data_IF_515291513814
#
_entry.id   IF_515291513814
#
_cell.length_a   1.000
_cell.length_b   1.000
_cell.length_c   1.000
_cell.angle_alpha   90.00
_cell.angle_beta   90.00
_cell.angle_gamma   90.00
#
_symmetry.space_group_name_H-M   'P 1'
#
loop_
_entity.id
_entity.type
_entity.pdbx_description
1 polymer ?
#
# COMPACT_ATOMS: atom_id res chain seq x y z
N UNK A 1 -14.61 97.72 -5.51
CA UNK A 1 -14.35 97.46 -6.66
C UNK A 1 -13.32 96.88 -7.51
N UNK A 2 -13.07 95.94 -8.47
CA UNK A 2 -13.57 95.35 -8.38
C UNK A 2 -12.94 93.78 -9.06
N UNK A 3 -13.15 92.66 -8.64
CA UNK A 3 -13.28 91.39 -9.31
C UNK A 3 -11.65 90.83 -10.45
N UNK A 4 -11.23 90.03 -9.70
CA UNK A 4 -10.26 88.97 -9.99
C UNK A 4 -11.21 87.86 -10.81
N UNK A 5 -10.80 87.68 -12.31
CA UNK A 5 -11.35 87.16 -13.30
C UNK A 5 -10.83 85.48 -12.86
N UNK A 6 -11.54 84.61 -13.27
CA UNK A 6 -10.79 83.14 -13.11
C UNK A 6 -10.33 82.56 -14.13
N UNK A 7 -9.21 82.36 -13.73
CA UNK A 7 -8.57 81.81 -15.09
C UNK A 7 -8.88 80.22 -14.85
N UNK A 8 -9.25 79.67 -16.62
CA UNK A 8 -10.09 78.68 -16.67
C UNK A 8 -9.11 77.32 -16.57
N UNK A 9 -9.30 76.45 -15.81
CA UNK A 9 -8.62 75.06 -15.76
C UNK A 9 -8.63 73.88 -17.15
N UNK A 10 -7.89 73.54 -17.83
CA UNK A 10 -8.03 72.97 -19.13
C UNK A 10 -8.27 71.18 -18.89
N UNK A 11 -9.22 70.45 -18.49
CA UNK A 11 -9.42 69.80 -18.52
C UNK A 11 -8.79 68.78 -19.32
N UNK A 12 -8.28 67.99 -19.02
CA UNK A 12 -7.06 66.82 -19.96
C UNK A 12 -8.01 65.88 -20.34
N UNK A 13 -8.72 65.62 -20.83
CA UNK A 13 -9.41 64.75 -21.41
C UNK A 13 -8.71 63.49 -21.60
N UNK A 14 -7.65 63.45 -21.75
CA UNK A 14 -6.56 62.12 -21.83
C UNK A 14 -6.25 61.66 -21.21
N UNK A 15 -6.07 62.01 -19.91
CA UNK A 15 -5.91 61.51 -18.65
C UNK A 15 -6.61 60.78 -18.22
N UNK A 16 -8.23 60.87 -18.09
CA UNK A 16 -9.09 59.58 -17.40
C UNK A 16 -9.43 58.38 -18.55
N UNK A 17 -8.63 58.47 -19.70
CA UNK A 17 -8.92 57.96 -21.29
C UNK A 17 -7.46 56.57 -21.24
N UNK A 18 -6.72 57.66 -20.82
CA UNK A 18 -5.36 56.19 -20.62
C UNK A 18 -5.15 55.73 -19.50
N UNK A 19 -5.99 55.94 -18.09
CA UNK A 19 -5.64 55.61 -17.22
C UNK A 19 -7.32 53.87 -17.36
N UNK A 20 -8.67 54.43 -18.56
CA UNK A 20 -9.31 53.32 -18.38
C UNK A 20 -8.32 52.32 -19.75
N UNK A 21 -7.62 52.71 -20.35
CA UNK A 21 -7.19 51.68 -21.04
C UNK A 21 -6.03 50.81 -20.65
N UNK A 22 -5.10 51.55 -19.68
CA UNK A 22 -4.37 50.58 -18.68
C UNK A 22 -4.88 49.40 -17.73
N UNK A 23 -6.26 50.24 -17.05
CA UNK A 23 -7.00 48.80 -16.10
C UNK A 23 -7.47 48.39 -17.12
N UNK A 24 -7.98 48.38 -18.81
CA UNK A 24 -8.67 47.27 -19.38
C UNK A 24 -7.37 46.30 -19.98
N UNK A 25 -5.59 46.76 -19.78
CA UNK A 25 -5.13 46.07 -20.36
C UNK A 25 -4.67 45.31 -18.89
N UNK A 26 -4.98 45.78 -18.07
CA UNK A 26 -4.40 44.82 -16.42
C UNK A 26 -5.53 43.92 -16.16
N UNK A 27 -6.63 43.79 -16.32
CA UNK A 27 -7.72 42.98 -16.60
C UNK A 27 -7.80 41.92 -17.42
N UNK A 28 -7.76 42.50 -18.68
CA UNK A 28 -7.39 41.45 -20.07
C UNK A 28 -5.80 40.08 -19.82
N UNK A 29 -4.83 41.02 -19.33
CA UNK A 29 -3.65 40.52 -18.82
C UNK A 29 -3.97 39.49 -18.05
N UNK A 30 -4.54 39.93 -16.81
CA UNK A 30 -4.87 39.44 -15.66
C UNK A 30 -5.61 38.29 -15.94
N UNK A 31 -6.34 38.26 -16.95
CA UNK A 31 -7.22 36.87 -17.29
C UNK A 31 -6.49 36.24 -18.13
N UNK A 32 -5.92 36.24 -18.93
CA UNK A 32 -5.09 35.33 -19.63
C UNK A 32 -3.83 35.22 -18.71
N UNK A 33 -3.32 35.47 -17.78
CA UNK A 33 -1.87 34.80 -16.92
C UNK A 33 -2.94 33.35 -15.98
N UNK A 34 -4.15 33.75 -15.64
CA UNK A 34 -5.04 33.00 -14.88
C UNK A 34 -5.57 32.51 -15.88
N UNK A 35 -5.95 31.86 -17.33
CA UNK A 35 -6.13 31.02 -17.94
C UNK A 35 -4.86 29.90 -18.22
N UNK A 36 -3.53 30.76 -18.39
CA UNK A 36 -2.06 29.83 -18.25
C UNK A 36 -1.67 29.19 -16.96
N UNK A 37 -2.27 29.97 -15.69
CA UNK A 37 -1.62 29.43 -14.38
C UNK A 37 -2.64 28.90 -13.70
N UNK A 38 -4.02 29.79 -13.69
CA UNK A 38 -5.41 28.59 -13.16
C UNK A 38 -5.32 27.29 -13.20
N UNK A 39 -5.25 26.86 -12.02
CA UNK A 39 -5.45 25.67 -11.38
C UNK A 39 -6.75 25.03 -12.22
N UNK A 40 -6.51 24.10 -13.14
CA UNK A 40 -7.96 23.22 -13.43
C UNK A 40 -9.05 22.64 -12.18
N UNK A 41 -9.61 23.28 -11.47
CA UNK A 41 -10.63 23.17 -10.25
C UNK A 41 -11.09 24.60 -10.09
N UNK A 42 -12.71 23.84 -10.78
CA UNK A 42 -13.67 25.13 -10.72
C UNK A 42 -14.25 25.47 -9.33
N UNK A 43 -13.72 26.74 -8.58
CA UNK A 43 -14.01 26.62 -6.94
C UNK A 43 -15.62 26.72 -6.85
N UNK A 44 -16.80 26.46 -8.05
CA UNK A 44 -17.50 26.39 -8.14
C UNK A 44 -18.00 24.75 -7.93
N UNK A 45 -17.55 24.26 -8.04
CA UNK A 45 -17.56 22.34 -8.53
C UNK A 45 -16.88 21.49 -6.69
N UNK A 46 -16.17 23.07 -6.25
CA UNK A 46 -15.78 22.04 -4.75
C UNK A 46 -16.91 22.66 -3.85
N UNK A 47 -17.83 23.61 -4.24
CA UNK A 47 -18.92 23.98 -2.89
C UNK A 47 -19.58 22.36 -3.18
N UNK A 48 -19.77 21.41 -3.89
CA UNK A 48 -20.94 20.61 -4.12
C UNK A 48 -20.85 19.30 -3.82
N UNK A 49 -19.25 18.99 -3.52
CA UNK A 49 -18.55 17.99 -3.25
C UNK A 49 -18.81 17.50 -1.55
N UNK A 50 -19.08 16.79 -1.27
CA UNK A 50 -19.10 16.47 0.25
C UNK A 50 -17.78 15.80 0.64
N UNK A 51 -16.91 16.54 0.32
CA UNK A 51 -15.18 16.54 0.62
C UNK A 51 -14.70 16.14 2.09
N UNK A 52 -15.71 16.04 3.25
CA UNK A 52 -15.57 16.37 4.63
C UNK A 52 -14.23 15.33 4.61
N UNK A 53 -14.30 14.03 3.94
CA UNK A 53 -12.89 12.76 4.37
C UNK A 53 -11.71 13.72 3.90
N UNK A 54 -11.96 14.14 2.84
CA UNK A 54 -10.54 14.63 2.23
C UNK A 54 -10.17 16.16 3.27
N UNK A 55 -10.76 16.73 3.77
CA UNK A 55 -10.86 17.79 4.68
C UNK A 55 -10.01 16.96 5.87
N UNK A 56 -10.74 16.38 6.69
CA UNK A 56 -10.75 15.66 7.72
C UNK A 56 -9.32 14.96 7.56
N UNK A 57 -8.30 14.08 6.37
CA UNK A 57 -7.45 13.74 5.90
C UNK A 57 -6.06 14.76 5.93
N UNK A 58 -6.29 15.80 5.24
CA UNK A 58 -5.69 16.80 5.01
C UNK A 58 -5.21 17.69 6.53
N UNK A 59 -6.04 17.67 7.27
CA UNK A 59 -6.23 18.46 8.46
C UNK A 59 -5.30 17.41 9.83
N UNK A 60 -5.59 16.23 9.58
CA UNK A 60 -5.17 15.28 10.17
C UNK A 60 -3.35 15.29 9.70
N UNK A 61 -2.84 15.19 8.47
CA UNK A 61 -1.91 14.58 8.19
C UNK A 61 -0.68 16.71 7.95
N UNK A 62 -2.10 17.86 8.35
CA UNK A 62 -0.93 19.17 8.76
C UNK A 62 -0.37 19.45 10.54
N UNK A 63 -1.86 18.75 11.29
CA UNK A 63 -1.67 19.13 12.04
C UNK A 63 -1.67 18.38 13.37
N UNK A 64 -1.23 17.29 12.70
CA UNK A 64 -1.10 15.54 14.11
C UNK A 64 0.04 15.96 14.22
N UNK A 65 0.78 15.46 15.48
CA UNK A 65 2.13 15.56 16.30
C UNK A 65 2.80 14.09 15.80
N UNK A 66 2.47 13.51 15.27
CA UNK A 66 3.17 12.27 14.35
C UNK A 66 3.02 12.22 12.35
N UNK A 67 3.90 11.77 11.96
CA UNK A 67 3.65 11.53 10.86
C UNK A 67 2.99 10.06 10.50
N UNK A 68 1.75 10.78 9.67
CA UNK A 68 1.16 9.64 9.27
C UNK A 68 0.69 9.55 7.67
N UNK A 69 0.73 7.97 7.08
CA UNK A 69 0.65 7.85 5.51
C UNK A 69 -0.73 8.23 5.27
N UNK A 70 -1.10 9.31 4.41
CA UNK A 70 -2.45 9.41 4.07
C UNK A 70 -3.26 8.04 3.42
N UNK A 71 -2.27 7.18 2.50
CA UNK A 71 -3.31 5.69 2.42
C UNK A 71 -3.42 4.72 3.20
N UNK A 72 -2.58 5.43 4.78
CA UNK A 72 -2.88 4.42 5.76
C UNK A 72 -4.61 4.93 6.33
N UNK A 73 -4.73 6.49 6.16
CA UNK A 73 -5.67 7.13 6.59
C UNK A 73 -6.87 6.21 5.52
N UNK A 74 -6.82 6.97 4.34
CA UNK A 74 -7.87 5.90 3.58
C UNK A 74 -8.13 4.46 3.89
N UNK A 75 -7.15 3.62 3.99
CA UNK A 75 -7.21 2.19 3.89
C UNK A 75 -8.32 2.19 5.53
N UNK A 76 -8.11 3.05 6.26
CA UNK A 76 -8.59 2.49 7.56
C UNK A 76 -10.58 3.48 7.76
N UNK A 77 -10.14 4.83 7.03
CA UNK A 77 -11.46 5.15 6.75
C UNK A 77 -12.67 4.26 5.85
N UNK A 78 -12.05 3.67 4.22
CA UNK A 78 -12.65 2.48 3.64
C UNK A 78 -12.97 1.20 4.79
N UNK A 79 -11.92 0.61 5.16
CA UNK A 79 -12.40 -0.20 6.15
C UNK A 79 -13.63 -0.01 7.28
N UNK A 80 -13.37 1.10 8.18
CA UNK A 80 -14.67 1.51 8.73
C UNK A 80 -15.83 1.84 8.20
N UNK A 81 -15.86 2.30 7.16
CA UNK A 81 -16.99 2.17 6.17
C UNK A 81 -17.57 0.97 6.40
N UNK A 82 -16.76 -0.16 5.57
CA UNK A 82 -17.34 -0.96 4.95
C UNK A 82 -17.64 -1.95 6.24
N UNK A 83 -16.94 -2.15 7.35
CA UNK A 83 -17.51 -3.16 8.55
C UNK A 83 -19.15 -2.57 9.18
N UNK A 84 -19.37 -1.71 8.66
CA UNK A 84 -21.11 -1.27 8.96
C UNK A 84 -22.10 -1.70 7.60
N UNK A 85 -21.49 -2.12 6.69
CA UNK A 85 -22.50 -2.47 5.51
C UNK A 85 -22.68 -3.94 5.82
N UNK A 86 -22.23 -4.43 5.79
CA UNK A 86 -22.30 -6.56 5.95
C UNK A 86 -20.91 -6.74 6.07
N UNK A 87 -21.07 -7.99 6.48
CA UNK A 87 -19.76 -9.19 6.52
C UNK A 87 -19.03 -9.70 6.26
N UNK A 88 -20.27 -9.63 5.11
CA UNK A 88 -19.28 -10.28 3.43
C UNK A 88 -18.21 -9.24 2.98
N UNK A 89 -18.81 -7.68 3.12
CA UNK A 89 -17.83 -6.73 2.53
C UNK A 89 -16.81 -6.48 2.68
N UNK A 90 -15.85 -7.08 1.81
CA UNK A 90 -14.28 -6.21 2.32
C UNK A 90 -13.73 -5.54 1.11
N UNK A 91 -12.60 -4.78 1.43
CA UNK A 91 -12.19 -3.97 0.57
C UNK A 91 -10.61 -4.32 0.65
N UNK A 92 -9.60 -4.91 -0.68
CA UNK A 92 -8.79 -5.81 -0.97
C UNK A 92 -7.70 -4.13 -1.46
N UNK A 93 -6.75 -3.94 -1.00
CA UNK A 93 -5.92 -2.50 -0.98
C UNK A 93 -4.55 -3.19 -1.83
N UNK A 94 -4.23 -2.73 -3.22
CA UNK A 94 -3.71 -2.56 -4.35
C UNK A 94 -2.24 -3.53 -3.77
N UNK A 95 -1.97 -3.05 -2.78
CA UNK A 95 -0.56 -3.59 -2.19
C UNK A 95 -0.65 -5.00 -1.94
N UNK A 96 -2.31 -5.64 -1.74
CA UNK A 96 -2.80 -7.05 -0.83
C UNK A 96 -3.49 -8.19 -2.80
N UNK A 97 -3.56 -7.41 -3.77
CA UNK A 97 -3.97 -7.91 -4.67
C UNK A 97 -3.67 -8.76 -5.37
N UNK A 98 -2.43 -8.98 -5.25
CA UNK A 98 -1.26 -10.45 -6.29
C UNK A 98 -1.71 -11.10 -5.53
N UNK A 99 -1.37 -10.81 -3.90
CA UNK A 99 -1.42 -12.26 -2.79
C UNK A 99 -2.87 -12.78 -3.09
N UNK A 100 -3.75 -12.25 -2.82
CA UNK A 100 -5.20 -12.80 -2.88
C UNK A 100 -5.17 -13.31 -4.28
N UNK A 101 -4.75 -12.87 -5.28
CA UNK A 101 -5.06 -13.31 -6.73
C UNK A 101 -4.52 -14.50 -6.80
N UNK A 102 -3.26 -15.03 -5.88
CA UNK A 102 -2.32 -15.84 -5.86
C UNK A 102 -3.27 -17.13 -5.26
N UNK A 103 -3.86 -16.25 -4.10
CA UNK A 103 -4.48 -17.40 -3.31
C UNK A 103 -5.71 -18.11 -4.23
N UNK A 104 -6.67 -17.38 -4.89
CA UNK A 104 -8.05 -17.80 -5.45
C UNK A 104 -7.21 -18.52 -6.83
N UNK A 105 -6.18 -18.26 -6.88
CA UNK A 105 -6.01 -19.43 -8.73
C UNK A 105 -4.95 -20.08 -8.09
N UNK A 106 -4.91 -20.92 -7.03
CA UNK A 106 -4.80 -21.67 -6.60
C UNK A 106 -2.83 -22.09 -6.57
N UNK A 107 -2.58 -21.15 -7.16
CA UNK A 107 -0.82 -20.98 -7.62
C UNK A 107 -0.40 -19.57 -6.50
N UNK A 108 0.78 -20.12 -5.51
CA UNK A 108 1.62 -19.10 -4.80
C UNK A 108 3.01 -19.59 -4.85
N UNK A 109 3.22 -18.27 -5.75
CA UNK A 109 4.67 -17.82 -5.70
C UNK A 109 5.40 -17.92 -4.42
N UNK A 110 5.88 -18.85 -3.54
CA UNK A 110 6.55 -18.81 -2.42
C UNK A 110 7.88 -19.79 -2.56
N UNK A 111 8.06 -20.08 -1.02
CA UNK A 111 8.87 -21.33 -0.70
C UNK A 111 7.69 -23.04 -0.73
N UNK A 112 6.28 -22.63 -0.20
CA UNK A 112 5.65 -23.98 0.24
C UNK A 112 5.87 -24.62 1.44
N UNK A 113 6.53 -23.78 2.59
CA UNK A 113 6.05 -24.02 3.93
C UNK A 113 5.28 -22.95 4.31
N UNK A 114 4.72 -23.59 5.50
CA UNK A 114 4.07 -23.42 6.68
C UNK A 114 5.03 -23.18 7.91
N UNK A 115 4.27 -22.12 8.75
CA UNK A 115 5.18 -22.06 9.86
C UNK A 115 4.25 -20.84 11.45
N UNK A 116 4.85 -21.45 12.31
CA UNK A 116 3.66 -21.41 13.52
C UNK A 116 5.26 -20.72 14.03
N UNK A 117 4.53 -19.47 14.99
CA UNK A 117 5.50 -18.84 16.40
C UNK A 117 5.29 -20.13 17.24
N UNK A 118 6.64 -20.77 18.00
CA UNK A 118 6.59 -21.53 19.58
C UNK A 118 8.09 -20.76 19.84
N UNK A 119 7.03 -20.43 20.90
CA UNK A 119 8.23 -19.11 21.91
C UNK A 119 9.19 -18.15 21.23
N UNK A 120 8.47 -17.57 20.98
CA UNK A 120 9.30 -16.19 19.91
C UNK A 120 10.14 -17.18 18.86
N UNK A 121 9.98 -17.98 18.10
CA UNK A 121 10.74 -18.62 16.97
C UNK A 121 9.53 -19.28 16.06
N UNK A 122 9.54 -18.69 14.78
CA UNK A 122 8.78 -19.60 13.65
C UNK A 122 9.04 -20.90 13.19
N UNK A 123 8.67 -21.72 14.00
CA UNK A 123 8.37 -23.34 13.59
C UNK A 123 7.98 -23.68 12.39
N UNK A 124 8.67 -24.84 11.17
CA UNK A 124 7.58 -24.93 10.33
C UNK A 124 6.76 -26.12 10.85
N UNK A 125 5.74 -25.69 10.73
CA UNK A 125 4.68 -26.42 10.41
C UNK A 125 3.85 -27.55 9.63
N UNK A 126 4.33 -27.08 8.38
CA UNK A 126 3.71 -28.08 7.23
C UNK A 126 4.60 -27.58 5.96
N UNK A 127 4.81 -28.78 5.23
CA UNK A 127 5.16 -28.70 3.52
C UNK A 127 4.99 -29.23 2.94
N UNK A 128 4.22 -27.89 1.78
CA UNK A 128 3.33 -28.85 0.40
C UNK A 128 4.27 -29.17 -0.38
N UNK A 129 4.25 -30.55 -0.84
CA UNK A 129 4.92 -31.57 -2.33
C UNK A 129 5.25 -30.76 -2.57
N UNK A 130 6.07 -31.31 -3.45
CA UNK A 130 6.95 -30.33 -4.61
C UNK A 130 7.17 -29.09 -4.74
N UNK A 131 7.42 -28.70 -3.40
CA UNK A 131 7.62 -27.46 -2.98
C UNK A 131 8.97 -26.75 -3.39
N UNK A 132 9.77 -25.59 -3.50
CA UNK A 132 11.27 -25.17 -3.20
C UNK A 132 11.73 -26.07 -1.97
N UNK A 133 11.14 -25.69 -1.02
CA UNK A 133 11.27 -26.08 0.67
C UNK A 133 11.12 -27.68 1.17
N UNK A 134 10.24 -28.32 0.16
CA UNK A 134 10.48 -29.99 -0.10
C UNK A 134 11.76 -30.04 -0.88
N UNK A 135 12.15 -29.90 -1.83
CA UNK A 135 13.19 -29.73 -2.88
C UNK A 135 14.80 -29.47 -1.73
N UNK A 136 14.65 -28.72 -0.61
CA UNK A 136 15.41 -28.32 -0.22
C UNK A 136 16.17 -28.97 1.29
N UNK A 137 14.88 -29.81 1.23
CA UNK A 137 15.24 -31.01 2.15
C UNK A 137 14.84 -29.98 3.72
N UNK A 138 14.09 -29.46 4.01
CA UNK A 138 13.74 -28.48 5.06
C UNK A 138 12.56 -29.74 5.77
N UNK A 139 12.01 -29.49 6.89
CA UNK A 139 11.65 -30.75 7.77
C UNK A 139 10.20 -30.18 8.80
N UNK A 140 9.64 -30.55 8.92
CA UNK A 140 8.36 -30.12 9.89
C UNK A 140 9.06 -30.32 11.26
N UNK A 141 8.98 -29.53 11.90
CA UNK A 141 9.42 -29.11 13.04
C UNK A 141 11.12 -28.01 13.37
N UNK A 142 11.09 -27.69 12.16
CA UNK A 142 12.44 -27.25 11.91
C UNK A 142 12.41 -25.56 12.38
N UNK A 143 12.99 -25.17 12.93
CA UNK A 143 13.30 -24.02 14.00
C UNK A 143 13.85 -23.07 13.31
N UNK A 144 13.08 -21.91 12.33
CA UNK A 144 13.68 -20.66 11.55
C UNK A 144 14.53 -19.72 12.29
N UNK A 145 15.60 -19.46 12.19
CA UNK A 145 16.40 -19.13 13.21
C UNK A 145 16.78 -17.85 12.14
N UNK A 146 17.59 -17.53 10.91
CA UNK A 146 17.47 -16.57 10.18
C UNK A 146 16.80 -16.36 8.78
N UNK A 147 16.72 -15.35 8.15
CA UNK A 147 15.88 -15.81 6.80
C UNK A 147 16.99 -14.36 6.02
N UNK A 148 17.83 -14.82 5.08
CA UNK A 148 18.92 -14.05 4.78
C UNK A 148 19.81 -13.29 5.84
N UNK A 149 19.91 -11.87 6.05
CA UNK A 149 21.12 -11.05 6.89
C UNK A 149 20.45 -11.01 8.10
N UNK A 150 18.53 -10.97 8.46
CA UNK A 150 17.93 -11.09 9.43
C UNK A 150 17.50 -12.59 10.14
N UNK A 151 18.01 -11.85 11.44
CA UNK A 151 17.52 -12.79 12.39
C UNK A 151 15.92 -12.74 12.88
N UNK A 152 14.82 -14.02 12.83
CA UNK A 152 14.16 -14.04 13.07
C UNK A 152 13.43 -15.06 14.36
N UNK A 153 14.48 -15.84 14.74
CA UNK A 153 14.22 -16.07 16.14
C UNK A 153 14.53 -15.42 17.19
N UNK A 154 13.66 -15.45 18.24
CA UNK A 154 13.61 -14.55 19.30
C UNK A 154 14.10 -13.25 19.53
N UNK A 155 13.21 -12.29 18.67
CA UNK A 155 13.16 -10.70 18.35
C UNK A 155 11.45 -10.80 19.01
N UNK A 156 11.90 -9.77 20.43
CA UNK A 156 11.05 -9.30 20.16
C UNK A 156 10.14 -8.23 19.42
N UNK A 157 10.49 -8.67 18.33
CA UNK A 157 9.75 -7.52 17.26
C UNK A 157 8.05 -8.14 16.97
N UNK A 158 7.17 -7.17 16.54
CA UNK A 158 5.84 -7.54 16.12
C UNK A 158 5.80 -8.47 15.17
N UNK A 159 4.57 -9.50 15.21
CA UNK A 159 5.01 -10.22 14.14
C UNK A 159 4.46 -9.47 12.93
N UNK A 160 3.84 -8.67 12.85
CA UNK A 160 3.62 -8.05 11.45
C UNK A 160 5.32 -6.93 11.12
N UNK A 161 5.86 -6.62 11.55
CA UNK A 161 6.87 -5.78 11.23
C UNK A 161 7.99 -7.21 10.81
N UNK A 162 7.90 -8.37 11.55
CA UNK A 162 9.11 -9.90 10.59
C UNK A 162 7.99 -9.99 9.13
N UNK A 163 6.58 -10.05 9.18
CA UNK A 163 6.04 -10.59 8.16
C UNK A 163 6.41 -8.86 7.19
N UNK A 164 6.09 -7.68 7.21
CA UNK A 164 6.81 -6.62 6.51
C UNK A 164 8.02 -7.03 5.81
N UNK A 165 9.22 -7.11 6.90
CA UNK A 165 10.87 -7.57 6.12
C UNK A 165 10.51 -8.46 5.36
N UNK A 166 10.15 -9.71 6.15
CA UNK A 166 10.11 -10.54 5.16
C UNK A 166 9.68 -10.63 3.72
N UNK A 167 8.26 -10.16 3.53
CA UNK A 167 7.94 -9.39 2.20
C UNK A 167 8.63 -8.37 1.33
N UNK A 168 9.44 -7.72 2.14
CA UNK A 168 10.40 -7.07 1.39
C UNK A 168 11.29 -7.76 0.83
N UNK A 169 11.60 -8.75 0.99
CA UNK A 169 12.64 -9.52 0.63
C UNK A 169 12.19 -10.04 -1.07
N UNK A 170 11.40 -9.67 -1.97
CA UNK A 170 11.57 -9.30 -3.25
C UNK A 170 12.82 -10.56 -4.12
N UNK A 171 13.39 -10.81 -3.15
CA UNK A 171 14.82 -11.61 -3.94
C UNK A 171 13.97 -13.40 -4.47
N UNK A 172 14.40 -13.40 -5.50
CA UNK A 172 14.29 -14.91 -6.35
C UNK A 172 14.77 -16.15 -5.52
N UNK A 173 15.89 -15.46 -4.80
CA UNK A 173 16.75 -16.72 -4.01
C UNK A 173 16.71 -15.97 -2.05
N UNK A 174 16.22 -17.05 -1.70
CA UNK A 174 15.88 -17.33 -0.13
C UNK A 174 17.03 -17.67 0.82
N UNK A 175 18.22 -17.42 1.89
CA UNK A 175 19.12 -18.16 2.40
C UNK A 175 18.11 -18.13 3.67
N UNK A 176 17.73 -19.45 3.98
CA UNK A 176 17.90 -19.79 5.71
C UNK A 176 18.25 -20.44 6.52
N UNK A 177 18.06 -20.42 7.15
CA UNK A 177 18.96 -20.54 8.52
C UNK A 177 18.22 -20.98 9.44
N UNK A 178 18.43 -22.62 9.36
CA UNK A 178 17.22 -23.52 10.68
C UNK A 178 18.10 -24.17 11.51
N UNK A 179 17.34 -24.39 12.60
CA UNK A 179 17.52 -25.19 13.48
C UNK A 179 17.11 -26.34 13.70
N UNK A 180 17.56 -27.74 13.50
CA UNK A 180 16.96 -29.15 13.18
C UNK A 180 16.70 -29.61 14.97
N UNK A 181 15.53 -29.66 15.52
CA UNK A 181 15.56 -30.33 16.69
C UNK A 181 16.22 -31.62 17.23
N UNK A 182 15.79 -32.40 16.24
CA UNK A 182 16.02 -33.87 16.37
C UNK A 182 17.41 -34.26 16.41
N UNK A 183 18.16 -33.48 15.00
CA UNK A 183 19.57 -33.91 15.06
C UNK A 183 20.23 -32.60 15.81
N UNK A 184 19.84 -31.37 16.56
CA UNK A 184 20.36 -30.90 17.25
C UNK A 184 21.31 -30.05 16.34
N UNK A 185 21.50 -30.29 14.84
CA UNK A 185 22.14 -29.38 14.15
C UNK A 185 21.65 -27.86 13.51
N UNK A 186 22.60 -27.05 13.34
CA UNK A 186 21.59 -26.08 12.32
C UNK A 186 22.53 -25.73 10.86
N UNK A 187 21.52 -25.80 10.08
CA UNK A 187 21.63 -26.19 8.21
C UNK A 187 21.38 -24.83 7.84
N UNK A 188 22.14 -24.51 6.59
CA UNK A 188 21.83 -22.94 6.22
C UNK A 188 21.58 -23.99 4.57
N UNK A 189 20.27 -23.57 4.16
CA UNK A 189 19.95 -24.01 3.00
C UNK A 189 19.11 -22.34 2.10
N UNK A 190 19.68 -22.67 0.78
CA UNK A 190 19.18 -21.56 -0.07
C UNK A 190 18.52 -22.32 -1.10
N UNK A 191 17.06 -21.79 -0.97
CA UNK A 191 15.74 -21.79 -1.74
C UNK A 191 15.86 -20.68 -2.79
N UNK A 192 14.95 -21.10 -4.24
CA UNK A 192 14.49 -20.38 -4.57
C UNK A 192 13.30 -20.31 -4.69
N UNK A 193 12.37 -18.85 -4.65
CA UNK A 193 11.37 -19.19 -5.07
C UNK A 193 10.42 -19.23 -6.22
N UNK A 194 9.24 -20.58 -6.53
CA UNK A 194 8.69 -20.92 -7.58
C UNK A 194 7.51 -20.97 -7.05
N UNK A 195 6.49 -21.02 -8.37
CA UNK A 195 4.97 -21.65 -8.08
C UNK A 195 4.94 -22.68 -7.44
N UNK A 196 3.79 -22.87 -6.29
CA UNK A 196 3.77 -23.77 -5.36
C UNK A 196 2.35 -24.00 -6.25
N UNK A 197 1.92 -25.31 -6.58
CA UNK A 197 0.81 -25.55 -6.68
C UNK A 197 -0.20 -26.08 -5.82
N UNK A 198 -1.23 -25.37 -5.62
CA UNK A 198 -1.91 -26.17 -4.31
C UNK A 198 -2.83 -26.98 -4.70
N UNK A 199 -2.48 -28.58 -4.65
CA UNK A 199 -3.31 -29.71 -4.66
C UNK A 199 -4.72 -29.61 -3.69
N UNK A 200 -5.84 -29.62 -4.31
CA UNK A 200 -7.02 -30.22 -3.55
C UNK A 200 -7.00 -31.38 -2.71
N UNK A 201 -6.35 -32.44 -3.55
CA UNK A 201 -6.69 -33.53 -2.71
C UNK A 201 -5.25 -33.93 -2.73
N UNK A 202 -5.08 -34.65 -1.30
CA UNK A 202 -3.49 -35.12 -0.86
C UNK A 202 -2.93 -36.32 -1.30
N UNK A 203 -3.74 -37.42 -1.39
CA UNK A 203 -3.91 -38.80 -2.24
C UNK A 203 -5.19 -39.42 -2.55
N UNK A 204 -4.58 -39.67 -4.04
CA UNK A 204 -5.75 -40.44 -4.71
C UNK A 204 -5.28 -41.69 -5.06
N UNK A 205 -6.16 -42.97 -4.99
CA UNK A 205 -5.59 -44.48 -5.60
C UNK A 205 -6.75 -45.12 -5.33
N UNK A 206 -6.37 -46.07 -6.29
CA UNK A 206 -7.40 -47.30 -5.98
C UNK A 206 -6.85 -48.48 -5.30
N UNK A 207 -8.01 -48.71 -4.20
CA UNK A 207 -7.76 -49.90 -3.17
C UNK A 207 -7.84 -51.22 -3.67
N UNK A 208 -8.60 -51.46 -5.11
CA UNK A 208 -8.98 -52.20 -5.43
C UNK A 208 -9.76 -52.18 -6.99
N UNK A 209 -10.20 -52.72 -7.99
CA UNK A 209 -10.87 -52.60 -9.22
C UNK A 209 -11.90 -52.16 -9.13
N UNK A 210 -12.57 -51.74 -8.14
CA UNK A 210 -14.03 -50.97 -7.69
C UNK A 210 -14.24 -49.76 -6.98
N UNK A 211 -12.83 -49.68 -5.75
CA UNK A 211 -13.02 -49.07 -4.71
C UNK A 211 -12.13 -47.84 -4.40
N UNK A 212 -12.43 -46.58 -4.78
CA UNK A 212 -11.06 -45.72 -4.27
C UNK A 212 -10.94 -44.86 -3.08
N UNK A 213 -9.81 -44.50 -3.02
CA UNK A 213 -9.75 -43.63 -2.38
C UNK A 213 -8.98 -41.99 -2.61
N UNK A 214 -9.79 -40.96 -2.19
CA UNK A 214 -9.14 -40.08 -2.36
C UNK A 214 -9.15 -38.89 -0.74
#
# INVERSE_FOLDING_TARGET
MSDKVPKQRSRNIWTPLLLALVLIIGLVGGFYLNKLTGNKRDFATILDRNDRLEEMIDIISEKYVDSVSSDSLYNDAINGILSHLDPHTSYIPAKDLDAVNAALGGNFNGLGLEYQFVNDTPMVSFINPNSPAFFGGIETGDMILRVNDTTVAGVQMSKRELVARVRKWGSNQVNLNIFRPIEQKTLTIKLTRADVEISSIDAAFMLDKESGYI
#
